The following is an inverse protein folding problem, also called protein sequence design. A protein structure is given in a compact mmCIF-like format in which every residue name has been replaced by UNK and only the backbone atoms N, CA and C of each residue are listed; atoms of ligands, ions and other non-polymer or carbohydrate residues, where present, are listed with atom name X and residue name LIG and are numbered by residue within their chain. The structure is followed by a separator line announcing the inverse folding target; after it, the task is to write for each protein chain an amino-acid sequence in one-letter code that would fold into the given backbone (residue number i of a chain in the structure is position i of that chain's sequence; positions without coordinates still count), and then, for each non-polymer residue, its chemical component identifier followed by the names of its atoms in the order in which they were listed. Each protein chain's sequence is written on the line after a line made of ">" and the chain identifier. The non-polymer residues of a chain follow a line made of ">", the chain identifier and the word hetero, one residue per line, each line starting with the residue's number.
data_IF_159728500299
#
_entry.id   IF_159728500299
#
_cell.length_a   1.000
_cell.length_b   1.000
_cell.length_c   1.000
_cell.angle_alpha   90.00
_cell.angle_beta   90.00
_cell.angle_gamma   90.00
#
_symmetry.space_group_name_H-M   'P 1'
#
loop_
_entity.id
_entity.type
_entity.pdbx_description
1 polymer ?
#
# COMPACT_ATOMS: atom_id res chain seq x y z
N UNK A 1 -47.13 -40.37 1.69
CA UNK A 1 -46.32 -40.03 0.34
C UNK A 1 -45.25 -39.70 0.76
N UNK A 2 -44.33 -40.44 0.13
CA UNK A 2 -43.19 -40.38 0.03
C UNK A 2 -42.90 -39.34 -1.48
N UNK A 3 -42.55 -38.12 -1.02
CA UNK A 3 -41.53 -37.48 -2.26
C UNK A 3 -40.05 -37.15 -1.62
N UNK A 4 -39.40 -37.24 -2.41
CA UNK A 4 -37.72 -37.25 -2.98
C UNK A 4 -37.80 -35.70 -3.34
N UNK A 5 -36.53 -35.46 -3.65
CA UNK A 5 -36.25 -33.84 -4.21
C UNK A 5 -36.03 -32.75 -3.32
N UNK A 6 -35.31 -31.95 -3.14
CA UNK A 6 -33.59 -32.11 -4.21
C UNK A 6 -32.62 -31.02 -3.20
N UNK A 7 -31.00 -31.96 -3.75
CA UNK A 7 -30.13 -31.15 -3.00
C UNK A 7 -30.15 -29.70 -3.80
N UNK A 8 -29.95 -28.70 -3.83
CA UNK A 8 -29.03 -27.75 -3.90
C UNK A 8 -28.15 -26.99 -2.44
N UNK A 9 -27.59 -27.87 -2.39
CA UNK A 9 -26.09 -27.44 -1.35
C UNK A 9 -25.55 -26.02 -2.25
N UNK A 10 -26.14 -24.54 -2.24
CA UNK A 10 -25.68 -23.22 -2.69
C UNK A 10 -24.55 -23.27 -2.28
N UNK A 11 -23.27 -23.92 -2.96
CA UNK A 11 -22.34 -23.41 -2.70
C UNK A 11 -22.29 -21.77 -3.14
N UNK A 12 -22.05 -20.84 -1.72
CA UNK A 12 -21.56 -19.70 -1.93
C UNK A 12 -19.98 -19.73 -2.08
N UNK A 13 -19.28 -20.16 -3.41
CA UNK A 13 -18.36 -19.31 -4.03
C UNK A 13 -18.29 -18.04 -3.22
N UNK A 14 -17.41 -17.93 -1.94
CA UNK A 14 -17.05 -17.00 -1.38
C UNK A 14 -15.82 -16.12 -2.68
N UNK A 15 -15.85 -15.17 -3.26
CA UNK A 15 -15.22 -14.67 -4.18
C UNK A 15 -13.49 -14.67 -3.02
N UNK A 16 -12.70 -15.32 -3.47
CA UNK A 16 -11.30 -16.05 -2.61
C UNK A 16 -11.08 -14.31 -2.43
N UNK A 17 -10.70 -13.94 -1.08
CA UNK A 17 -9.82 -12.80 -0.55
C UNK A 17 -8.55 -13.27 -1.11
N UNK A 18 -7.63 -12.70 -1.86
CA UNK A 18 -6.46 -13.01 -2.06
C UNK A 18 -5.73 -12.29 -0.65
N UNK A 19 -5.20 -13.56 -0.11
CA UNK A 19 -4.68 -13.73 1.24
C UNK A 19 -3.17 -13.21 0.67
N UNK A 20 -2.69 -12.54 1.50
CA UNK A 20 -0.99 -11.69 1.31
C UNK A 20 -0.50 -13.42 1.08
N UNK A 21 0.35 -13.36 0.16
CA UNK A 21 1.44 -13.87 0.01
C UNK A 21 2.72 -14.47 0.42
N UNK A 22 3.60 -15.53 1.01
CA UNK A 22 5.06 -14.85 1.34
C UNK A 22 5.56 -14.59 0.37
N UNK A 23 6.96 -13.95 0.20
CA UNK A 23 7.82 -13.54 -0.98
C UNK A 23 7.20 -12.04 -1.91
N UNK A 24 5.76 -11.77 -1.91
CA UNK A 24 5.20 -10.76 -1.92
C UNK A 24 6.10 -9.65 -1.56
N UNK A 25 6.38 -8.61 -2.91
CA UNK A 25 7.31 -7.59 -2.20
C UNK A 25 6.84 -6.44 -3.65
N UNK A 26 7.11 -5.26 -2.89
CA UNK A 26 6.98 -3.61 -3.09
C UNK A 26 7.92 -2.96 -3.37
N UNK A 27 8.50 -2.44 -4.52
CA UNK A 27 9.89 -1.91 -4.02
C UNK A 27 9.04 -0.17 -4.44
N UNK A 28 9.76 0.91 -3.29
CA UNK A 28 9.49 2.24 -3.77
C UNK A 28 10.72 3.29 -4.13
N UNK A 29 10.96 4.27 -4.44
CA UNK A 29 12.18 5.35 -4.90
C UNK A 29 11.23 6.13 -3.91
N UNK A 30 12.11 6.63 -2.74
CA UNK A 30 12.10 7.31 -1.55
C UNK A 30 12.65 8.69 -1.77
N UNK A 31 12.51 9.98 -2.06
CA UNK A 31 13.19 10.90 -1.72
C UNK A 31 12.70 12.14 -0.53
N UNK A 32 13.08 11.98 0.53
CA UNK A 32 13.47 12.58 1.54
C UNK A 32 13.92 14.27 1.28
N UNK A 33 13.42 15.36 1.15
CA UNK A 33 13.44 16.75 1.17
C UNK A 33 12.90 17.13 3.06
N UNK A 34 14.31 17.89 2.86
CA UNK A 34 14.74 18.89 3.83
C UNK A 34 15.30 20.18 3.72
N UNK A 35 14.21 21.11 3.99
CA UNK A 35 14.64 22.61 3.35
C UNK A 35 14.91 22.72 1.47
N UNK A 36 16.12 22.99 1.58
CA UNK A 36 17.01 22.69 0.26
C UNK A 36 17.69 21.50 -0.18
N UNK A 37 17.81 20.65 0.81
CA UNK A 37 18.64 19.00 0.67
C UNK A 37 17.50 18.39 0.55
N UNK A 38 18.03 17.15 -0.71
CA UNK A 38 17.13 16.14 -0.92
C UNK A 38 18.35 14.91 -0.71
N UNK A 39 17.51 13.57 -0.04
CA UNK A 39 18.38 12.27 0.09
C UNK A 39 17.55 11.65 -0.88
N UNK A 40 18.18 10.70 -1.55
CA UNK A 40 17.66 9.22 -2.44
C UNK A 40 17.53 8.62 -1.81
N UNK A 41 16.76 7.66 -1.89
CA UNK A 41 16.92 6.19 -1.21
C UNK A 41 16.04 5.01 -1.93
N UNK A 42 16.14 3.78 -1.20
CA UNK A 42 14.92 2.82 -1.19
C UNK A 42 14.03 2.35 -0.51
N UNK A 43 12.84 2.11 -0.24
CA UNK A 43 12.01 1.84 0.46
C UNK A 43 11.29 0.28 -0.31
N UNK A 44 11.81 -1.03 0.57
CA UNK A 44 11.13 -2.20 -0.07
C UNK A 44 10.26 -2.92 1.34
N UNK A 45 8.97 -3.55 1.02
CA UNK A 45 8.06 -4.08 1.60
C UNK A 45 7.87 -5.82 1.18
N UNK A 46 8.65 -6.53 2.16
CA UNK A 46 8.23 -8.00 1.72
C UNK A 46 7.23 -8.78 2.70
N UNK A 47 6.57 -9.52 2.48
CA UNK A 47 5.35 -10.55 3.06
C UNK A 47 6.29 -11.56 3.43
N UNK A 48 7.06 -11.98 4.80
CA UNK A 48 7.75 -12.74 4.94
C UNK A 48 7.12 -13.94 5.87
N UNK A 49 5.90 -13.70 6.29
CA UNK A 49 5.30 -15.09 7.35
C UNK A 49 4.23 -15.08 6.79
N UNK A 50 3.07 -15.88 6.74
CA UNK A 50 1.42 -15.23 6.99
C UNK A 50 0.93 -16.37 7.59
N UNK A 51 0.29 -16.10 8.74
CA UNK A 51 -0.51 -17.00 9.77
C UNK A 51 -2.19 -17.25 9.28
N UNK A 52 -3.29 -17.26 10.52
CA UNK A 52 -4.36 -17.88 9.68
C UNK A 52 -5.15 -15.57 10.37
N UNK A 53 -4.32 -15.42 10.86
CA UNK A 53 -5.44 -13.70 11.34
C UNK A 53 -4.19 -12.92 11.52
N UNK A 54 -3.07 -13.05 10.74
CA UNK A 54 -2.03 -12.36 11.12
C UNK A 54 -0.58 -12.28 9.82
N UNK A 55 -0.16 -11.66 9.27
CA UNK A 55 0.95 -11.64 8.61
C UNK A 55 2.36 -10.74 9.09
N UNK A 56 4.02 -11.16 8.43
CA UNK A 56 4.94 -10.19 9.13
C UNK A 56 5.20 -9.80 7.72
N UNK A 57 5.24 -8.35 7.89
CA UNK A 57 6.12 -8.01 6.94
C UNK A 57 7.38 -7.33 7.33
N UNK A 58 8.21 -7.33 6.59
CA UNK A 58 9.82 -7.26 6.64
C UNK A 58 10.07 -5.83 5.75
N UNK A 59 10.46 -4.55 6.45
CA UNK A 59 10.68 -3.31 5.53
C UNK A 59 11.85 -3.00 5.81
N UNK A 60 12.31 -2.76 4.01
CA UNK A 60 13.70 -2.60 4.19
C UNK A 60 14.04 -1.10 3.89
N UNK A 61 14.89 -0.05 4.57
CA UNK A 61 15.17 1.45 4.04
C UNK A 61 16.43 1.16 3.62
N UNK A 62 16.81 1.64 2.31
CA UNK A 62 18.43 2.50 2.15
C UNK A 62 18.31 3.50 1.54
N UNK A 63 19.46 4.60 2.12
CA UNK A 63 19.35 5.61 1.74
C UNK A 63 20.83 5.75 1.32
N UNK A 64 21.32 6.67 0.46
CA UNK A 64 22.51 6.53 -0.54
C UNK A 64 23.90 6.65 0.29
N UNK A 65 24.61 5.68 0.91
CA UNK A 65 26.23 6.32 1.94
C UNK A 65 25.59 5.49 3.09
N UNK A 66 24.99 4.84 3.25
CA UNK A 66 24.33 4.19 4.76
C UNK A 66 23.89 2.72 4.63
N UNK A 67 24.51 2.27 5.88
CA UNK A 67 23.85 1.14 6.30
C UNK A 67 22.21 0.73 6.14
N UNK A 68 21.60 -0.39 4.98
CA UNK A 68 19.84 -0.36 5.39
C UNK A 68 19.54 -0.84 6.77
N UNK A 69 18.41 -0.09 7.08
CA UNK A 69 17.31 -0.15 8.03
C UNK A 69 16.50 -1.11 7.56
N UNK A 70 16.46 -2.60 8.66
CA UNK A 70 15.96 -3.27 8.01
C UNK A 70 14.97 -3.71 9.50
N UNK A 71 13.63 -3.78 9.69
CA UNK A 71 12.72 -3.77 10.45
C UNK A 71 11.76 -5.05 9.90
N UNK A 72 11.38 -5.69 10.69
CA UNK A 72 9.64 -6.86 10.46
C UNK A 72 9.19 -6.48 11.68
N UNK A 73 7.77 -6.52 11.15
CA UNK A 73 6.84 -6.35 11.99
C UNK A 73 5.03 -7.07 11.74
N UNK A 74 4.51 -7.91 12.43
CA UNK A 74 3.60 -8.19 12.75
C UNK A 74 2.52 -7.36 12.71
N UNK A 75 1.20 -7.49 11.08
CA UNK A 75 -0.02 -6.43 10.88
C UNK A 75 -0.93 -8.06 10.90
N UNK A 76 -2.50 -7.60 11.35
CA UNK A 76 -3.88 -7.76 11.12
C UNK A 76 -3.86 -8.36 9.85
N UNK A 77 -4.35 -9.38 9.19
CA UNK A 77 -5.07 -9.74 8.07
C UNK A 77 -5.69 -8.27 7.56
N UNK A 78 -6.66 -7.50 9.00
CA UNK A 78 -7.33 -6.29 8.22
C UNK A 78 -6.57 -5.34 7.88
N UNK A 79 -4.98 -5.55 8.00
CA UNK A 79 -3.86 -4.61 7.56
C UNK A 79 -3.53 -4.62 6.08
N UNK A 80 -4.08 -5.55 5.31
CA UNK A 80 -4.07 -6.30 4.29
C UNK A 80 -4.97 -5.43 3.09
N UNK A 81 -4.67 -5.11 2.10
CA UNK A 81 -5.60 -4.53 1.35
C UNK A 81 -5.57 -5.27 0.26
N UNK A 82 -6.55 -6.21 0.08
CA UNK A 82 -7.04 -7.11 -1.24
C UNK A 82 -7.01 -6.72 -2.30
N UNK A 83 -6.77 -7.17 -3.46
CA UNK A 83 -6.99 -6.94 -4.73
C UNK A 83 -8.14 -6.18 -4.94
N UNK A 84 -9.84 -7.13 -4.42
CA UNK A 84 -11.12 -6.85 -4.52
C UNK A 84 -11.38 -5.34 -3.51
N UNK A 85 -10.81 -5.03 -2.50
CA UNK A 85 -10.97 -4.05 -1.52
C UNK A 85 -9.86 -2.86 -2.39
N UNK A 86 -9.11 -2.79 -2.89
CA UNK A 86 -8.62 -1.84 -3.78
C UNK A 86 -9.29 -1.55 -5.48
N UNK A 87 -9.75 -2.47 -5.52
CA UNK A 87 -10.81 -2.49 -6.68
C UNK A 87 -11.66 -1.28 -6.23
N UNK A 88 -12.51 -1.70 -4.77
CA UNK A 88 -14.05 -1.21 -4.76
C UNK A 88 -13.30 0.55 -4.53
N UNK A 89 -12.18 0.89 -3.87
CA UNK A 89 -11.41 1.89 -3.63
C UNK A 89 -11.50 2.97 -5.00
N UNK A 90 -10.73 2.28 -5.45
CA UNK A 90 -10.53 2.93 -7.23
C UNK A 90 -12.10 3.44 -7.66
N UNK A 91 -12.44 2.22 -7.29
CA UNK A 91 -14.07 2.35 -8.43
C UNK A 91 -14.84 3.39 -7.47
N UNK A 92 -14.72 3.31 -6.09
CA UNK A 92 -15.70 4.11 -5.30
C UNK A 92 -14.65 5.40 -4.84
N UNK A 93 -14.22 6.13 -5.15
CA UNK A 93 -12.87 7.34 -4.75
C UNK A 93 -13.58 8.16 -4.04
N UNK A 94 -14.54 8.84 -4.51
CA UNK A 94 -14.94 9.64 -3.89
C UNK A 94 -15.82 9.30 -3.01
N UNK A 95 -16.53 8.43 -2.61
CA UNK A 95 -17.34 8.04 -1.58
C UNK A 95 -16.17 7.63 -0.24
N UNK A 96 -14.93 7.66 -0.43
CA UNK A 96 -13.75 7.04 0.54
C UNK A 96 -13.16 8.70 0.61
N UNK A 97 -13.69 9.93 0.31
CA UNK A 97 -13.58 11.19 0.41
C UNK A 97 -12.06 11.08 0.02
N UNK A 98 -11.85 10.12 -1.16
CA UNK A 98 -10.11 10.17 -2.20
C UNK A 98 -10.90 11.08 -3.43
N UNK A 99 -9.78 11.43 -4.37
CA UNK A 99 -10.56 11.71 -5.43
C UNK A 99 -9.74 11.09 -6.85
N UNK A 100 -10.34 10.55 -7.65
CA UNK A 100 -9.86 10.01 -8.60
C UNK A 100 -8.79 10.97 -9.31
N UNK A 101 -6.96 9.92 -9.66
CA UNK A 101 -6.21 10.32 -10.48
C UNK A 101 -5.48 9.88 -11.11
N UNK A 102 -4.76 9.90 -12.37
CA UNK A 102 -3.70 9.35 -13.28
C UNK A 102 -2.51 9.99 -12.49
N UNK A 103 -1.25 8.73 -11.66
CA UNK A 103 -0.18 8.85 -11.42
C UNK A 103 0.89 8.29 -12.53
N UNK A 104 2.49 9.10 -12.76
CA UNK A 104 2.78 7.83 -13.07
C UNK A 104 4.19 8.25 -12.61
N UNK A 105 4.43 6.86 -12.02
CA UNK A 105 5.96 6.38 -11.32
C UNK A 105 6.59 5.42 -11.80
N UNK A 106 7.81 5.18 -11.38
CA UNK A 106 8.77 4.68 -12.30
C UNK A 106 8.17 2.93 -12.93
N UNK A 107 7.60 2.41 -12.19
CA UNK A 107 6.69 1.75 -12.69
C UNK A 107 5.69 1.32 -13.71
N UNK A 108 5.47 2.60 -13.96
CA UNK A 108 4.17 3.37 -15.21
C UNK A 108 3.11 3.94 -14.71
N UNK A 109 1.84 4.14 -15.28
CA UNK A 109 1.11 5.20 -15.07
C UNK A 109 -0.04 3.94 -14.53
N UNK A 110 -0.72 4.57 -13.21
CA UNK A 110 -1.56 3.55 -12.87
C UNK A 110 -2.86 4.84 -12.89
N UNK A 111 -4.27 4.35 -12.91
CA UNK A 111 -5.62 4.78 -12.42
C UNK A 111 -5.35 4.66 -10.89
N UNK A 112 -5.64 5.47 -10.37
CA UNK A 112 -5.62 5.67 -9.09
C UNK A 112 -6.74 6.56 -8.23
N UNK A 113 -6.74 5.94 -7.12
CA UNK A 113 -7.51 6.95 -5.88
C UNK A 113 -6.73 8.18 -5.20
N UNK A 114 -6.73 8.84 -5.15
CA UNK A 114 -5.66 9.83 -4.16
C UNK A 114 -6.61 10.29 -2.88
N UNK A 115 -5.71 9.66 -1.71
CA UNK A 115 -7.25 9.95 -0.34
C UNK A 115 -5.73 11.31 -0.01
N UNK A 116 -6.50 11.95 0.71
CA UNK A 116 -5.71 13.33 1.39
C UNK A 116 -5.94 13.71 3.07
N UNK A 117 -5.21 13.32 3.63
CA UNK A 117 -5.39 13.73 5.14
C UNK A 117 -4.43 15.11 5.57
N UNK A 118 -5.00 15.53 6.28
CA UNK A 118 -4.56 16.64 7.46
C UNK A 118 -4.57 16.36 9.21
N UNK A 119 -3.76 15.46 9.84
CA UNK A 119 -3.38 15.43 10.90
C UNK A 119 -2.63 16.69 11.60
N UNK A 120 -2.25 16.32 13.05
CA UNK A 120 -1.02 17.11 13.87
C UNK A 120 0.07 17.15 12.88
N UNK A 121 -0.12 18.28 12.42
CA UNK A 121 1.14 18.91 11.87
C UNK A 121 2.05 18.06 10.68
N UNK A 122 0.72 17.39 10.35
CA UNK A 122 1.23 16.71 8.75
C UNK A 122 0.41 16.28 7.90
N UNK A 123 0.21 16.92 6.61
CA UNK A 123 -0.57 16.44 5.52
C UNK A 123 -0.04 15.46 4.73
N UNK A 124 -0.83 13.80 4.53
CA UNK A 124 -0.41 12.98 3.98
C UNK A 124 -1.38 12.72 2.64
N UNK A 125 -0.52 12.35 1.52
CA UNK A 125 -1.38 11.91 0.69
C UNK A 125 -0.94 10.08 0.01
N UNK A 126 -1.52 9.75 -0.39
CA UNK A 126 -2.11 8.49 -0.63
C UNK A 126 -2.22 8.14 -2.08
N UNK A 127 -1.80 7.63 -3.13
CA UNK A 127 -2.48 7.20 -4.20
C UNK A 127 -2.64 5.44 -4.10
N UNK A 128 -3.77 4.80 -4.04
CA UNK A 128 -4.58 3.82 -4.01
C UNK A 128 -4.25 3.07 -5.47
N UNK A 129 -3.81 2.10 -5.71
CA UNK A 129 -3.68 1.51 -6.88
C UNK A 129 -3.63 -0.05 -7.14
N UNK A 130 -4.00 -0.31 -8.16
CA UNK A 130 -3.58 -1.83 -8.73
C UNK A 130 -2.31 -2.83 -8.46
N UNK A 131 -1.02 -2.39 -7.49
CA UNK A 131 -0.24 -2.67 -7.04
C UNK A 131 -0.19 -3.53 -5.69
N UNK A 132 1.02 -3.90 -5.80
CA UNK A 132 1.54 -4.46 -4.32
C UNK A 132 1.33 -4.09 -3.05
N UNK A 133 0.78 -4.10 -1.73
CA UNK A 133 0.31 -2.65 -0.97
C UNK A 133 -0.23 -1.90 -1.39
N UNK A 134 -1.17 -1.91 -2.51
CA UNK A 134 -1.91 -1.17 -2.89
C UNK A 134 -1.83 0.28 -2.73
N UNK A 135 -0.48 0.74 -3.08
CA UNK A 135 -0.01 1.63 -2.79
C UNK A 135 1.05 2.45 -4.42
N UNK A 136 0.58 3.12 -5.10
CA UNK A 136 1.86 3.36 -6.36
C UNK A 136 2.34 5.01 -5.81
N UNK A 137 2.00 5.85 -5.11
CA UNK A 137 2.68 7.12 -4.49
C UNK A 137 2.33 7.48 -3.24
N UNK A 138 3.30 7.71 -2.31
CA UNK A 138 3.06 8.49 -0.98
C UNK A 138 3.71 9.62 -0.93
N UNK A 139 2.87 10.67 0.00
CA UNK A 139 3.86 12.05 0.05
C UNK A 139 3.46 12.33 1.50
N UNK A 140 4.06 12.85 2.28
CA UNK A 140 3.81 12.85 3.46
C UNK A 140 4.61 14.77 3.60
N UNK A 141 4.02 15.60 3.70
CA UNK A 141 5.11 17.19 4.08
C UNK A 141 4.71 16.92 5.56
N UNK A 142 5.70 17.41 6.17
CA UNK A 142 5.31 17.46 7.88
C UNK A 142 6.42 19.30 8.36
N UNK A 143 6.11 20.02 9.01
CA UNK A 143 6.84 20.73 9.90
C UNK A 143 7.77 20.34 10.82
N UNK A 144 8.80 20.94 10.71
CA UNK A 144 9.94 20.27 12.07
C UNK A 144 10.58 21.55 12.75
N UNK A 145 11.17 21.03 13.34
CA UNK A 145 12.00 22.29 14.33
C UNK A 145 12.93 23.08 13.03
N UNK A 146 13.34 21.64 12.14
CA UNK A 146 14.20 22.47 11.30
C UNK A 146 14.05 23.39 10.29
N UNK A 147 12.36 22.98 10.33
CA UNK A 147 11.73 23.67 8.37
C UNK A 147 11.19 22.49 7.89
N UNK A 148 10.41 22.64 7.15
CA UNK A 148 9.45 21.79 6.38
C UNK A 148 10.25 20.65 5.64
N UNK A 149 10.25 19.60 6.19
CA UNK A 149 9.75 18.29 5.60
C UNK A 149 9.32 17.69 4.86
N UNK A 150 9.66 17.25 3.46
CA UNK A 150 8.75 16.36 2.44
C UNK A 150 9.26 14.85 2.00
N UNK A 151 8.47 13.60 2.39
CA UNK A 151 8.83 12.45 2.24
C UNK A 151 7.93 12.11 0.80
N UNK A 152 8.03 11.56 -0.20
CA UNK A 152 7.78 11.07 -1.64
C UNK A 152 8.16 9.66 -1.25
N UNK A 153 7.23 8.88 -1.86
CA UNK A 153 7.54 7.25 -2.13
C UNK A 153 7.14 7.12 -3.13
N UNK A 154 7.24 6.35 -4.12
CA UNK A 154 6.78 6.25 -5.69
C UNK A 154 7.10 4.48 -6.09
N UNK A 155 5.96 3.81 -6.26
CA UNK A 155 6.37 2.50 -6.41
C UNK A 155 6.92 1.98 -7.75
N UNK A 156 8.22 1.28 -7.55
CA UNK A 156 9.34 0.94 -8.75
C UNK A 156 8.93 -0.20 -9.63
N UNK A 157 8.62 -0.99 -8.74
CA UNK A 157 7.99 -2.42 -9.33
C UNK A 157 8.64 -3.15 -8.30
N UNK A 158 8.96 -4.83 -8.73
CA UNK A 158 9.79 -5.77 -8.35
C UNK A 158 10.97 -5.62 -8.77
N UNK A 159 11.46 -5.16 -9.92
CA UNK A 159 12.27 -5.28 -10.99
C UNK A 159 13.66 -5.31 -10.43
#
# INVERSE_FOLDING_TARGET
>A
MKFVFALIAALVAAPGFAAPVVGEKAVFDVELKLGANAVNGTLALEIIQVEADKFSIRTTVAFDGQEPNVKEEERGMADYADPVQVEQIIANCAAVGGSPEKVTVPAGEFDTCKISQVGEGAATEVWVARVPFANAQYREVRMTENGMMEITAKYRGDK
#
